data_IF_388225592075
#
_entry.id   IF_388225592075
#
_cell.length_a   1.000
_cell.length_b   1.000
_cell.length_c   1.000
_cell.angle_alpha   90.00
_cell.angle_beta   90.00
_cell.angle_gamma   90.00
#
_symmetry.space_group_name_H-M   'P 1'
#
loop_
_entity.id
_entity.type
_entity.pdbx_description
1 polymer ?
#
# COMPACT_ATOMS: atom_id res chain seq x y z
N UNK A 1 18.28 -43.33 -38.29
CA UNK A 1 19.74 -43.11 -37.81
C UNK A 1 20.25 -41.68 -38.54
N UNK A 2 20.39 -40.37 -37.83
CA UNK A 2 20.91 -39.00 -38.32
C UNK A 2 21.84 -38.76 -37.14
N UNK A 3 23.38 -38.10 -37.73
CA UNK A 3 23.91 -37.89 -36.93
C UNK A 3 24.43 -37.13 -35.86
N UNK A 4 24.78 -36.84 -35.04
CA UNK A 4 25.96 -35.99 -34.49
C UNK A 4 26.23 -34.83 -34.84
N UNK A 5 26.15 -33.51 -34.20
CA UNK A 5 26.35 -32.66 -34.68
C UNK A 5 26.76 -31.98 -33.46
N UNK A 6 28.40 -31.65 -32.45
CA UNK A 6 28.28 -31.10 -30.88
C UNK A 6 29.14 -29.85 -31.83
N UNK A 7 28.81 -28.72 -31.11
CA UNK A 7 29.77 -27.23 -30.65
C UNK A 7 29.51 -26.45 -31.81
N UNK A 8 28.77 -25.49 -31.29
CA UNK A 8 29.57 -24.19 -30.94
C UNK A 8 28.19 -23.14 -30.78
N UNK A 9 27.34 -22.65 -29.99
CA UNK A 9 27.04 -21.43 -30.04
C UNK A 9 26.93 -20.69 -28.54
N UNK A 10 27.82 -20.82 -27.85
CA UNK A 10 28.17 -20.08 -26.31
C UNK A 10 27.97 -18.58 -26.38
N UNK A 11 26.55 -17.93 -26.76
CA UNK A 11 26.88 -16.83 -26.78
C UNK A 11 24.87 -16.25 -26.80
N UNK A 12 24.36 -16.22 -25.71
CA UNK A 12 22.86 -15.09 -25.19
C UNK A 12 22.38 -16.16 -24.00
N UNK A 13 23.17 -16.98 -22.97
CA UNK A 13 22.09 -17.28 -22.04
C UNK A 13 22.69 -16.80 -20.47
N UNK A 14 23.08 -15.41 -20.50
CA UNK A 14 23.18 -14.87 -19.44
C UNK A 14 21.92 -14.09 -19.29
N UNK A 15 21.02 -15.42 -18.81
CA UNK A 15 19.44 -15.00 -18.02
C UNK A 15 19.56 -13.40 -17.36
N UNK A 16 19.12 -12.66 -17.54
CA UNK A 16 18.98 -11.46 -16.72
C UNK A 16 17.87 -12.18 -15.67
N UNK A 17 18.44 -12.08 -14.16
CA UNK A 17 18.27 -12.53 -13.05
C UNK A 17 16.53 -11.58 -12.85
N UNK A 18 15.60 -12.64 -12.61
CA UNK A 18 14.48 -12.11 -11.82
C UNK A 18 13.79 -11.06 -11.70
N UNK A 19 13.13 -10.34 -12.90
CA UNK A 19 12.15 -9.57 -13.12
C UNK A 19 10.84 -10.08 -12.54
N UNK A 20 10.65 -9.75 -11.10
CA UNK A 20 9.69 -10.54 -10.24
C UNK A 20 8.51 -10.02 -11.32
N UNK A 21 7.96 -11.26 -11.40
CA UNK A 21 6.06 -11.39 -11.88
C UNK A 21 5.37 -10.23 -10.94
N UNK A 22 4.24 -9.97 -12.09
CA UNK A 22 3.51 -8.68 -11.75
C UNK A 22 2.44 -9.72 -10.45
N UNK A 23 2.73 -9.05 -9.37
CA UNK A 23 1.35 -10.02 -8.59
C UNK A 23 0.14 -9.72 -8.77
N UNK A 24 -0.89 -9.84 -9.70
CA UNK A 24 -2.04 -9.74 -10.05
C UNK A 24 -3.40 -9.19 -9.14
N UNK A 25 -2.81 -8.76 -8.08
CA UNK A 25 -3.90 -7.96 -7.19
C UNK A 25 -4.59 -7.00 -7.71
N UNK A 26 -5.75 -6.73 -7.52
CA UNK A 26 -6.66 -5.59 -8.41
C UNK A 26 -5.96 -4.57 -7.35
N UNK A 27 -5.58 -3.35 -8.32
CA UNK A 27 -5.12 -2.21 -8.23
C UNK A 27 -4.15 -2.13 -7.36
N UNK A 28 -3.04 -3.18 -7.49
CA UNK A 28 -1.23 -2.86 -7.00
C UNK A 28 -1.55 -2.44 -8.58
N UNK A 29 -0.18 -1.08 -8.14
CA UNK A 29 0.31 -0.46 -9.23
C UNK A 29 2.01 -0.16 -8.78
N UNK A 30 2.40 0.39 -9.71
CA UNK A 30 4.10 1.18 -9.50
C UNK A 30 4.20 2.16 -8.56
N UNK A 31 4.88 2.08 -7.75
CA UNK A 31 4.95 3.12 -6.88
C UNK A 31 6.25 4.44 -7.45
N UNK A 32 5.89 5.88 -6.82
CA UNK A 32 7.39 6.80 -6.90
C UNK A 32 8.55 6.18 -6.41
N UNK A 33 8.10 5.02 -5.31
CA UNK A 33 9.55 4.26 -4.95
C UNK A 33 10.00 3.40 -5.48
N UNK A 34 9.55 3.20 -6.61
CA UNK A 34 9.88 2.28 -7.71
C UNK A 34 9.45 0.77 -7.35
N UNK A 35 8.77 0.44 -6.20
CA UNK A 35 8.28 -0.44 -5.82
C UNK A 35 6.93 -0.74 -6.66
N UNK A 36 6.46 -2.13 -6.12
CA UNK A 36 4.63 -2.38 -6.48
C UNK A 36 3.74 -2.58 -5.60
N UNK A 37 2.50 -2.21 -5.83
CA UNK A 37 2.17 -2.22 -4.40
C UNK A 37 0.55 -1.34 -4.42
N UNK A 38 0.55 -1.09 -3.01
CA UNK A 38 -0.35 -0.41 -2.53
C UNK A 38 0.39 1.07 -1.22
N UNK A 39 -0.36 2.07 -1.03
CA UNK A 39 -0.03 2.92 -0.20
C UNK A 39 -1.22 2.13 0.73
N UNK A 40 -0.95 1.74 1.93
CA UNK A 40 -1.60 1.73 2.69
C UNK A 40 -2.22 3.20 3.26
N UNK A 41 -3.24 3.14 4.16
CA UNK A 41 -3.55 4.31 5.35
C UNK A 41 -4.11 3.91 6.37
N UNK A 42 -4.03 3.50 7.35
CA UNK A 42 -3.65 3.27 8.51
C UNK A 42 -4.45 4.54 9.68
N UNK A 43 -5.75 3.69 10.56
CA UNK A 43 -5.71 4.40 11.75
C UNK A 43 -5.66 3.37 12.84
N UNK A 44 -5.49 4.03 14.30
CA UNK A 44 -5.15 3.23 15.54
C UNK A 44 -5.60 3.87 16.78
N UNK A 45 -6.28 3.91 17.83
CA UNK A 45 -6.77 3.84 18.71
C UNK A 45 -5.24 4.34 19.88
N UNK A 46 -5.09 4.89 20.07
CA UNK A 46 -3.81 5.35 20.77
C UNK A 46 -4.56 4.98 22.68
N UNK A 47 -6.02 5.46 22.87
CA UNK A 47 -6.02 5.20 24.31
C UNK A 47 -6.31 3.26 24.71
N UNK A 48 -6.51 2.96 23.40
CA UNK A 48 -5.98 1.26 23.58
C UNK A 48 -4.99 0.49 22.73
N UNK A 49 -3.94 1.14 22.22
CA UNK A 49 -3.24 0.71 21.04
C UNK A 49 -4.23 -0.12 19.96
N UNK A 50 -5.30 -0.63 19.90
CA UNK A 50 -5.83 -0.91 18.93
C UNK A 50 -6.08 -0.27 17.92
N UNK A 51 -5.61 -1.58 16.28
CA UNK A 51 -6.21 -0.54 15.02
C UNK A 51 -7.44 -0.52 14.83
N UNK A 52 -8.12 0.06 14.11
CA UNK A 52 -9.45 0.49 13.97
C UNK A 52 -10.15 0.41 12.84
N UNK A 53 -9.30 1.32 11.54
CA UNK A 53 -9.32 0.55 10.19
C UNK A 53 -8.10 1.06 9.22
N UNK A 54 -8.36 0.59 7.97
CA UNK A 54 -7.39 0.83 6.73
C UNK A 54 -8.03 0.78 5.38
N UNK A 55 -7.29 1.27 4.75
CA UNK A 55 -7.52 1.58 3.19
C UNK A 55 -6.29 0.71 2.43
N UNK A 56 -6.42 -0.09 1.05
CA UNK A 56 -5.55 0.16 0.12
C UNK A 56 -5.33 1.40 -0.36
N UNK A 57 -4.74 2.14 -0.87
CA UNK A 57 -4.93 2.71 -2.26
C UNK A 57 -4.14 2.70 -3.39
N UNK A 58 -4.44 2.74 -4.48
CA UNK A 58 -3.47 2.02 -5.43
C UNK A 58 -2.18 2.90 -6.11
N UNK A 59 -1.05 1.68 -5.94
CA UNK A 59 0.48 2.28 -6.14
C UNK A 59 0.76 3.26 -6.72
N UNK A 60 -0.45 3.95 -7.57
CA UNK A 60 0.09 4.99 -8.17
C UNK A 60 -0.82 6.36 -8.28
N UNK A 61 -1.49 6.15 -7.11
CA UNK A 61 -2.42 7.43 -6.54
C UNK A 61 -1.90 8.20 -5.67
N UNK A 62 -1.89 9.25 -5.27
CA UNK A 62 -1.39 10.33 -4.20
C UNK A 62 -1.55 9.48 -3.03
N UNK A 63 0.32 9.49 -2.39
CA UNK A 63 -0.04 8.60 -1.10
C UNK A 63 -0.48 8.77 0.05
N UNK A 64 -1.05 10.20 0.21
CA UNK A 64 -1.69 10.91 1.25
C UNK A 64 -2.92 12.17 0.64
N UNK A 65 -3.67 11.87 0.12
CA UNK A 65 -4.96 12.95 -0.46
C UNK A 65 -5.41 12.81 1.02
N UNK A 66 -5.95 14.36 1.72
CA UNK A 66 -6.60 14.56 2.67
C UNK A 66 -7.80 13.79 2.72
N UNK A 67 -8.48 13.59 1.49
CA UNK A 67 -9.89 12.93 1.48
C UNK A 67 -9.73 11.61 1.62
N UNK A 68 -8.81 10.60 1.36
CA UNK A 68 -8.60 9.35 1.82
C UNK A 68 -8.44 9.24 3.00
N UNK A 69 -7.60 10.43 4.29
CA UNK A 69 -7.63 10.29 5.30
C UNK A 69 -8.89 10.18 5.92
N UNK A 70 -9.70 11.55 6.09
CA UNK A 70 -11.47 12.03 5.85
C UNK A 70 -12.22 10.68 5.77
N UNK A 71 -11.87 9.89 5.06
CA UNK A 71 -12.57 8.72 4.67
C UNK A 71 -12.39 7.69 5.51
N UNK A 72 -11.05 7.24 5.81
CA UNK A 72 -10.76 5.81 7.09
C UNK A 72 -11.00 6.71 8.25
N UNK A 73 -10.58 7.86 8.26
CA UNK A 73 -11.11 8.66 9.85
C UNK A 73 -12.53 8.52 10.04
N UNK A 74 -13.24 8.39 9.29
CA UNK A 74 -14.68 8.39 9.22
C UNK A 74 -15.12 6.87 9.51
N UNK A 75 -14.53 6.01 9.06
CA UNK A 75 -14.37 4.28 9.42
C UNK A 75 -14.18 4.51 10.23
N UNK A 76 -13.17 4.98 11.01
CA UNK A 76 -12.58 3.98 12.28
C UNK A 76 -13.35 4.69 13.67
N UNK A 77 -13.88 6.11 13.37
CA UNK A 77 -14.92 6.86 14.37
C UNK A 77 -16.07 5.70 14.53
N UNK A 78 -16.48 5.34 13.47
CA UNK A 78 -17.79 4.30 13.02
C UNK A 78 -17.61 3.32 14.13
N UNK A 79 -16.59 2.41 14.12
CA UNK A 79 -15.73 1.57 15.04
C UNK A 79 -16.51 1.38 16.09
N UNK A 80 -16.27 2.58 17.17
CA UNK A 80 -16.42 3.16 18.44
C UNK A 80 -17.66 2.99 18.70
N UNK A 81 -18.19 2.37 19.93
CA UNK A 81 -19.39 2.87 20.64
C UNK A 81 -19.36 4.44 20.71
N UNK A 82 -20.36 5.53 20.52
CA UNK A 82 -20.93 6.95 20.11
C UNK A 82 -20.50 7.08 22.03
N UNK A 83 -20.77 6.38 22.78
CA UNK A 83 -20.66 7.19 24.43
C UNK A 83 -18.93 6.81 24.60
N UNK A 84 -17.95 6.96 23.90
CA UNK A 84 -16.68 6.87 24.00
C UNK A 84 -15.85 7.67 22.71
N UNK A 85 -16.46 8.27 21.94
CA UNK A 85 -16.63 9.45 20.66
C UNK A 85 -15.87 10.65 21.56
N UNK A 86 -16.05 11.42 22.46
CA UNK A 86 -15.81 12.30 23.30
C UNK A 86 -14.06 12.04 23.63
N UNK A 87 -13.72 11.17 24.43
CA UNK A 87 -12.25 10.94 24.73
C UNK A 87 -11.57 9.86 24.33
N UNK A 88 -11.61 10.45 22.38
CA UNK A 88 -10.78 10.05 21.90
C UNK A 88 -9.54 10.29 20.82
N UNK A 89 -7.92 9.68 20.97
CA UNK A 89 -6.76 9.94 20.68
C UNK A 89 -6.76 8.65 19.60
N UNK A 90 -6.44 9.23 18.31
CA UNK A 90 -6.31 8.86 17.12
C UNK A 90 -4.95 8.90 16.87
N UNK A 91 -3.84 7.61 16.19
CA UNK A 91 -2.84 7.63 15.51
C UNK A 91 -2.97 7.51 13.98
N UNK A 92 -3.14 8.54 13.31
CA UNK A 92 -3.04 8.35 11.71
C UNK A 92 -1.82 8.34 11.42
N UNK A 93 -1.88 7.94 9.58
CA UNK A 93 -0.62 7.30 9.19
C UNK A 93 -0.43 8.77 7.74
N UNK A 94 -0.48 10.02 8.42
CA UNK A 94 -0.34 11.73 7.86
C UNK A 94 1.27 11.56 6.85
N UNK A 95 1.81 11.82 6.38
CA UNK A 95 2.79 12.71 5.63
C UNK A 95 2.54 13.69 4.61
N UNK A 96 1.84 14.75 5.56
CA UNK A 96 1.44 16.23 4.17
C UNK A 96 0.37 16.68 4.32
N UNK A 97 -0.69 15.36 4.91
CA UNK A 97 -2.02 15.78 4.56
C UNK A 97 -3.02 16.72 5.65
N UNK A 98 -1.91 16.86 7.01
CA UNK A 98 -2.24 16.96 8.14
C UNK A 98 -3.69 18.84 8.49
N UNK A 99 -3.04 19.91 7.36
CA UNK A 99 -3.78 20.71 7.66
C UNK A 99 -5.00 20.94 7.20
N UNK A 100 -5.21 19.98 5.84
CA UNK A 100 -6.89 19.76 5.44
C UNK A 100 -7.65 18.84 5.70
N UNK A 101 -6.96 17.91 6.87
CA UNK A 101 -7.37 16.49 8.00
C UNK A 101 -7.92 17.19 9.19
N UNK A 102 -7.18 18.37 9.90
CA UNK A 102 -7.78 19.28 11.05
C UNK A 102 -8.20 20.22 10.83
N UNK A 103 -8.70 20.70 9.49
CA UNK A 103 -9.50 22.31 9.35
C UNK A 103 -11.16 21.78 9.29
#
# INVERSE_FOLDING_TARGET
MCGSGLGTDDRARCGRHDRGHPQRKENAAPTYKHTFGYHPIGLWCDNTEEFLAASLHPGNAGSNTAADHIDVLAQAIAQIPAAHRRDLLIRSEGAGAFHALLD
#
